data_IF_078311423981
#
_entry.id   IF_078311423981
#
_cell.length_a   1.000
_cell.length_b   1.000
_cell.length_c   1.000
_cell.angle_alpha   90.00
_cell.angle_beta   90.00
_cell.angle_gamma   90.00
#
_symmetry.space_group_name_H-M   'P 1'
#
loop_
_entity.id
_entity.type
_entity.pdbx_description
1 polymer ?
#
# COMPACT_ATOMS: atom_id res chain seq x y z
N UNK A 1 2.99 -26.47 20.99
CA UNK A 1 2.86 -25.06 21.66
C UNK A 1 3.59 -24.29 21.49
N UNK A 2 4.68 -24.21 22.31
CA UNK A 2 5.92 -22.94 22.02
C UNK A 2 6.55 -22.84 20.81
N UNK A 3 6.35 -23.91 19.45
CA UNK A 3 6.73 -23.38 18.14
C UNK A 3 5.89 -22.59 17.14
N UNK A 4 4.55 -22.84 17.87
CA UNK A 4 3.33 -22.01 17.17
C UNK A 4 3.51 -20.42 17.48
N UNK A 5 3.58 -20.43 18.95
CA UNK A 5 3.96 -19.22 19.40
C UNK A 5 5.20 -18.42 18.59
N UNK A 6 6.10 -19.19 18.58
CA UNK A 6 7.59 -18.33 18.23
C UNK A 6 7.04 -17.92 16.70
N UNK A 7 6.22 -18.89 16.00
CA UNK A 7 5.87 -18.81 14.38
C UNK A 7 5.06 -17.22 14.29
N UNK A 8 3.80 -17.20 15.00
CA UNK A 8 3.22 -15.89 15.25
C UNK A 8 3.76 -14.62 15.67
N UNK A 9 5.02 -14.74 16.31
CA UNK A 9 6.04 -13.90 16.80
C UNK A 9 6.48 -13.34 16.29
N UNK A 10 7.17 -14.19 15.08
CA UNK A 10 8.38 -14.03 14.38
C UNK A 10 7.47 -13.16 12.93
N UNK A 11 5.67 -13.82 12.79
CA UNK A 11 5.68 -13.23 11.36
C UNK A 11 4.71 -11.94 12.43
N UNK A 12 4.39 -11.49 13.34
CA UNK A 12 4.07 -10.35 13.94
C UNK A 12 5.42 -9.44 13.85
N UNK A 13 6.66 -9.40 14.23
CA UNK A 13 7.81 -8.49 14.02
C UNK A 13 8.36 -8.25 12.38
N UNK A 14 8.25 -9.23 11.57
CA UNK A 14 8.00 -9.12 10.07
C UNK A 14 7.01 -8.01 9.72
N UNK A 15 6.08 -8.15 9.93
CA UNK A 15 5.23 -7.83 8.95
C UNK A 15 5.14 -6.17 9.82
N UNK A 16 5.43 -5.88 10.98
CA UNK A 16 5.81 -4.70 11.84
C UNK A 16 6.94 -3.94 10.87
N UNK A 17 7.99 -4.66 11.08
CA UNK A 17 9.61 -3.99 10.39
C UNK A 17 8.60 -3.37 9.04
N UNK A 18 7.95 -4.84 8.65
CA UNK A 18 8.07 -4.42 6.69
C UNK A 18 6.81 -3.46 6.06
N UNK A 19 5.64 -3.37 7.41
CA UNK A 19 4.94 -2.11 7.66
C UNK A 19 5.29 -0.63 7.72
N UNK A 20 6.58 -0.30 8.82
CA UNK A 20 7.17 0.53 9.51
C UNK A 20 8.06 1.10 7.70
N UNK A 21 8.51 0.07 7.49
CA UNK A 21 9.54 0.32 6.24
C UNK A 21 8.55 1.30 5.17
N UNK A 22 7.45 0.52 4.69
CA UNK A 22 6.44 0.99 3.87
C UNK A 22 5.95 2.75 3.60
N UNK A 23 5.69 2.38 5.48
CA UNK A 23 5.50 3.95 5.62
C UNK A 23 6.08 4.97 6.32
N UNK A 24 6.70 4.46 6.53
CA UNK A 24 8.38 5.64 7.98
C UNK A 24 7.66 6.28 7.87
N UNK A 25 7.48 7.10 8.94
CA UNK A 25 7.14 8.66 9.67
C UNK A 25 5.80 9.34 9.10
N UNK A 26 4.71 8.54 8.94
CA UNK A 26 3.70 9.00 9.51
C UNK A 26 4.22 9.18 10.97
N UNK A 27 4.58 10.48 12.01
CA UNK A 27 4.99 11.22 13.11
C UNK A 27 4.48 9.98 13.98
N UNK A 28 4.66 8.67 14.22
CA UNK A 28 4.32 8.38 15.36
C UNK A 28 5.38 6.96 15.68
N UNK A 29 6.48 7.15 16.59
CA UNK A 29 6.91 6.45 17.51
C UNK A 29 5.75 5.31 18.44
N UNK A 30 4.26 5.40 17.63
CA UNK A 30 3.58 4.86 18.24
C UNK A 30 3.04 3.77 17.63
N UNK A 31 3.00 3.90 15.74
CA UNK A 31 2.92 2.38 15.23
C UNK A 31 3.26 1.26 15.53
N UNK A 32 4.09 0.82 16.56
CA UNK A 32 4.46 -0.64 17.50
C UNK A 32 3.42 -0.56 18.88
N UNK A 33 2.74 0.48 18.89
CA UNK A 33 1.87 0.64 20.23
C UNK A 33 0.79 1.21 20.26
N UNK A 34 0.39 1.10 18.27
CA UNK A 34 -0.85 1.33 17.77
C UNK A 34 -1.87 -0.33 17.70
N UNK A 35 -2.81 0.01 18.57
CA UNK A 35 -3.84 -1.58 19.25
C UNK A 35 -4.28 -2.12 17.78
N UNK A 36 -4.76 -0.78 17.03
CA UNK A 36 -5.14 -1.37 15.56
C UNK A 36 -4.39 -1.75 14.69
N UNK A 37 -3.22 -1.42 14.46
CA UNK A 37 -2.32 -2.35 13.65
C UNK A 37 -1.82 -3.24 14.31
N UNK A 38 -1.32 -3.42 15.62
CA UNK A 38 -0.88 -4.65 16.05
C UNK A 38 -2.72 -5.78 16.26
N UNK A 39 -3.39 -5.23 16.46
CA UNK A 39 -4.39 -6.51 16.24
C UNK A 39 -4.93 -6.59 14.83
N UNK A 40 -4.73 -6.16 13.88
CA UNK A 40 -4.53 -5.89 12.32
C UNK A 40 -3.55 -7.09 12.17
N UNK A 41 -2.26 -6.82 12.49
CA UNK A 41 -0.91 -7.99 12.38
C UNK A 41 -1.50 -9.21 12.69
N UNK A 42 -1.70 -9.36 14.31
CA UNK A 42 -2.51 -10.56 15.30
C UNK A 42 -3.55 -11.38 14.24
N UNK A 43 -4.25 -10.63 13.98
CA UNK A 43 -5.76 -11.38 12.63
C UNK A 43 -5.03 -11.94 11.73
N UNK A 44 -4.10 -10.97 10.84
CA UNK A 44 -3.61 -11.70 9.95
C UNK A 44 -2.79 -12.77 10.41
N UNK A 45 -2.02 -13.16 11.03
CA UNK A 45 -0.89 -14.29 11.12
C UNK A 45 -2.03 -15.24 11.95
N UNK A 46 -3.07 -15.18 12.59
CA UNK A 46 -4.23 -15.81 13.12
C UNK A 46 -4.56 -16.90 11.40
N UNK A 47 -4.80 -16.31 10.45
CA UNK A 47 -5.56 -16.41 9.34
C UNK A 47 -4.58 -16.97 7.93
N UNK A 48 -2.90 -17.40 8.44
CA UNK A 48 -2.17 -17.27 7.94
C UNK A 48 -2.05 -16.80 6.20
N UNK A 49 -2.41 -14.96 7.07
CA UNK A 49 -2.36 -14.16 5.83
C UNK A 49 -0.35 -13.93 5.43
N UNK A 50 -0.24 -14.86 4.32
CA UNK A 50 1.38 -14.27 3.78
C UNK A 50 1.51 -12.72 4.20
N UNK A 51 3.15 -12.75 4.75
CA UNK A 51 3.16 -11.04 5.24
C UNK A 51 3.14 -10.12 4.04
N UNK A 52 3.39 -9.79 3.14
CA UNK A 52 3.48 -9.52 2.00
C UNK A 52 2.56 -8.50 1.47
N UNK A 53 1.37 -9.72 1.80
CA UNK A 53 -0.48 -9.28 1.66
C UNK A 53 -0.93 -8.22 3.18
N UNK A 54 -0.56 -9.08 3.79
CA UNK A 54 -1.11 -8.45 5.32
C UNK A 54 -0.36 -6.89 5.37
N UNK A 55 1.29 -6.82 4.86
CA UNK A 55 1.70 -5.67 4.70
C UNK A 55 0.99 -4.54 4.34
N UNK A 56 1.12 -4.95 2.75
CA UNK A 56 0.54 -4.27 1.60
C UNK A 56 -1.46 -3.70 2.30
N UNK A 57 -1.98 -4.40 3.07
CA UNK A 57 -2.99 -4.08 3.46
C UNK A 57 -3.50 -3.20 4.16
N UNK A 58 -2.27 -3.35 5.08
CA UNK A 58 -2.42 -2.56 6.51
C UNK A 58 -1.53 -0.97 6.38
N UNK A 59 -0.23 -1.17 5.40
CA UNK A 59 -0.01 0.55 5.11
C UNK A 59 -0.91 0.93 3.85
N UNK A 60 -1.98 0.23 3.36
CA UNK A 60 -3.13 0.85 2.69
C UNK A 60 -4.07 1.65 3.73
N UNK A 61 -4.68 0.98 4.55
CA UNK A 61 -5.23 1.49 5.57
C UNK A 61 -4.61 3.09 6.25
N UNK A 62 -3.45 2.61 6.48
CA UNK A 62 -2.43 3.82 7.69
C UNK A 62 -2.44 5.21 6.46
N UNK A 63 -1.82 4.78 5.03
CA UNK A 63 -2.43 6.02 4.37
C UNK A 63 -3.75 6.76 3.70
N UNK A 64 -4.65 5.75 3.72
CA UNK A 64 -5.98 6.24 3.79
C UNK A 64 -6.05 7.34 5.27
N UNK A 65 -5.98 6.86 6.04
CA UNK A 65 -6.27 7.27 7.26
C UNK A 65 -5.74 8.75 7.23
N UNK A 66 -4.24 8.68 7.62
CA UNK A 66 -3.31 10.17 6.91
C UNK A 66 -3.90 11.10 6.21
N UNK A 67 -4.06 10.44 4.78
CA UNK A 67 -4.49 11.42 3.71
C UNK A 67 -5.91 12.25 4.30
N UNK A 68 -6.89 11.08 4.66
CA UNK A 68 -8.01 11.56 5.00
C UNK A 68 -8.20 12.92 5.75
N UNK A 69 -6.93 13.38 6.50
CA UNK A 69 -6.61 14.38 7.99
C UNK A 69 -6.00 15.66 6.45
N UNK A 70 -5.49 15.31 5.61
CA UNK A 70 -5.09 16.77 4.71
C UNK A 70 -6.46 17.08 4.53
N UNK A 71 -6.19 18.74 3.99
CA UNK A 71 -6.85 19.55 3.31
C UNK A 71 -7.33 18.89 1.81
N UNK A 72 -8.65 19.29 1.49
CA UNK A 72 -8.57 18.98 0.00
C UNK A 72 -7.61 20.07 -1.11
N UNK A 73 -7.02 21.00 -1.20
CA UNK A 73 -6.31 21.11 -2.30
C UNK A 73 -4.67 20.41 -1.86
N UNK A 74 -4.60 20.43 -0.56
CA UNK A 74 -3.23 19.60 -0.28
C UNK A 74 -3.33 18.09 -0.90
N UNK A 75 -4.74 17.28 -0.80
CA UNK A 75 -4.97 16.34 -1.40
C UNK A 75 -4.63 16.09 -3.24
N UNK A 76 -5.55 17.44 -3.55
CA UNK A 76 -4.52 16.93 -4.87
C UNK A 76 -3.83 17.58 -5.59
N UNK A 77 -2.60 18.46 -4.67
CA UNK A 77 -1.22 18.62 -4.74
C UNK A 77 -0.42 16.77 -5.14
N UNK A 78 -0.88 16.02 -4.25
CA UNK A 78 -0.49 14.96 -3.78
C UNK A 78 -1.12 14.14 -5.03
N UNK A 79 -2.23 13.89 -5.71
CA UNK A 79 -3.03 13.17 -6.65
C UNK A 79 -1.77 13.13 -7.91
N UNK A 80 -2.18 14.75 -8.23
CA UNK A 80 -1.16 15.14 -9.28
C UNK A 80 0.24 14.64 -9.51
N UNK A 81 0.81 14.45 -8.19
CA UNK A 81 2.52 14.16 -8.16
C UNK A 81 2.57 12.50 -8.04
N UNK A 82 1.70 12.06 -7.67
CA UNK A 82 2.08 10.31 -7.72
C UNK A 82 0.88 9.93 -9.43
N UNK A 83 0.62 10.77 -10.30
CA UNK A 83 -0.29 10.17 -11.37
C UNK A 83 0.64 9.19 -12.02
N UNK A 84 2.01 8.99 -11.93
CA UNK A 84 2.81 8.31 -13.07
C UNK A 84 3.18 7.59 -12.06
N UNK A 85 3.02 6.75 -10.78
CA UNK A 85 3.87 6.14 -9.82
C UNK A 85 2.44 4.61 -9.74
N UNK A 86 1.15 4.92 -10.49
CA UNK A 86 0.41 3.42 -10.28
C UNK A 86 0.57 3.32 -11.52
N UNK A 87 1.82 2.86 -12.53
CA UNK A 87 1.53 2.32 -13.85
C UNK A 87 1.15 1.06 -14.18
N UNK A 88 0.98 0.59 -12.86
CA UNK A 88 0.52 -1.44 -13.40
C UNK A 88 -1.03 -1.12 -13.11
N UNK A 89 -1.82 -1.15 -14.28
CA UNK A 89 -3.61 -1.51 -14.22
C UNK A 89 -3.87 -2.68 -14.50
N UNK A 90 -3.69 -3.56 -14.93
CA UNK A 90 -3.69 -4.80 -14.97
C UNK A 90 -2.65 -6.01 -15.01
N UNK A 91 -3.44 -7.44 -14.96
CA UNK A 91 -2.43 -8.62 -14.69
C UNK A 91 -2.41 -9.53 -15.65
N UNK A 92 -2.13 -10.24 -16.60
CA UNK A 92 -0.46 -9.87 -16.30
C UNK A 92 -0.38 -7.92 -17.08
N UNK A 93 1.16 -7.36 -16.78
CA UNK A 93 1.41 -6.10 -17.02
C UNK A 93 1.56 -5.79 -18.68
N UNK A 94 1.10 -4.55 -19.49
CA UNK A 94 1.85 -4.76 -20.79
C UNK A 94 3.11 -4.50 -20.32
N UNK A 95 3.98 -4.65 -21.37
CA UNK A 95 5.52 -4.60 -21.68
C UNK A 95 5.77 -2.73 -21.42
N UNK A 96 4.56 -1.67 -21.82
CA UNK A 96 4.84 -0.11 -20.93
C UNK A 96 4.81 -0.12 -20.17
N UNK A 97 3.53 -0.74 -18.81
CA UNK A 97 3.84 -0.13 -18.01
C UNK A 97 5.38 -0.72 -16.87
N UNK A 98 5.31 -1.91 -17.61
CA UNK A 98 7.10 -2.16 -16.84
C UNK A 98 7.84 -1.09 -17.23
N UNK A 99 8.01 -0.79 -18.41
CA UNK A 99 9.05 -0.16 -18.36
C UNK A 99 9.07 1.29 -17.66
N UNK A 100 7.70 2.23 -17.90
CA UNK A 100 7.48 2.68 -16.83
C UNK A 100 7.77 2.60 -15.55
N UNK A 101 7.47 2.03 -15.02
CA UNK A 101 8.07 0.92 -13.55
C UNK A 101 9.13 1.15 -13.53
N UNK A 102 10.26 0.42 -14.19
CA UNK A 102 11.40 0.46 -13.98
C UNK A 102 12.40 1.76 -14.27
N UNK A 103 11.57 2.66 -14.84
CA UNK A 103 12.40 4.31 -15.17
C UNK A 103 12.03 4.87 -13.85
N UNK A 104 10.44 5.03 -13.33
CA UNK A 104 10.20 5.35 -12.36
C UNK A 104 11.61 5.12 -11.09
N UNK A 105 11.38 3.75 -10.60
CA UNK A 105 12.61 2.82 -10.42
C UNK A 105 14.18 3.54 -10.03
N UNK A 106 14.28 3.50 -11.13
CA UNK A 106 15.89 3.84 -11.73
C UNK A 106 15.94 5.25 -11.22
N UNK A 107 15.05 6.13 -11.14
CA UNK A 107 14.92 7.77 -10.69
C UNK A 107 15.01 7.74 -9.57
N UNK A 108 14.00 6.83 -8.96
CA UNK A 108 14.07 7.40 -7.45
C UNK A 108 15.17 6.52 -6.83
N UNK A 109 15.53 5.64 -7.21
CA UNK A 109 16.96 4.93 -6.52
C UNK A 109 18.40 6.07 -7.10
N UNK A 110 18.17 6.78 -7.90
CA UNK A 110 19.15 7.77 -8.83
C UNK A 110 19.17 8.69 -7.68
N UNK A 111 18.23 9.29 -6.60
CA UNK A 111 17.92 10.25 -6.28
C UNK A 111 17.77 11.19 -6.82
N UNK A 112 17.42 11.11 -8.06
CA UNK A 112 16.63 12.36 -9.03
C UNK A 112 14.97 12.73 -8.75
N UNK A 113 14.60 11.75 -7.80
CA UNK A 113 13.60 12.01 -6.81
C UNK A 113 14.08 13.12 -5.64
N UNK A 114 14.02 14.48 -5.47
CA UNK A 114 14.27 15.04 -4.77
C UNK A 114 12.90 15.53 -4.23
N UNK A 115 12.12 14.43 -3.64
CA UNK A 115 10.99 15.21 -3.05
C UNK A 115 10.86 15.69 -1.72
N UNK A 116 10.48 16.88 -1.24
CA UNK A 116 10.78 17.74 0.02
C UNK A 116 9.69 17.49 1.07
N UNK A 117 8.91 15.79 0.60
CA UNK A 117 7.19 16.08 1.35
C UNK A 117 7.64 14.44 1.35
N UNK A 118 7.81 14.19 3.00
CA UNK A 118 7.74 13.11 3.85
C UNK A 118 6.71 12.11 3.06
N UNK A 119 5.09 12.56 3.03
CA UNK A 119 4.11 11.86 2.88
C UNK A 119 4.36 11.28 1.27
N UNK A 120 4.51 12.04 0.62
CA UNK A 120 5.01 11.67 -1.18
C UNK A 120 5.97 10.50 -1.25
N UNK A 121 6.78 11.11 -0.81
CA UNK A 121 7.89 10.15 -1.36
C UNK A 121 7.11 8.70 -0.33
N UNK A 122 6.83 8.60 0.74
CA UNK A 122 6.43 6.75 0.94
C UNK A 122 5.72 6.83 0.67
N UNK A 123 3.94 7.47 0.01
CA UNK A 123 3.22 6.69 -1.32
C UNK A 123 3.97 6.03 -2.48
N UNK A 124 5.05 6.98 -2.49
CA UNK A 124 6.15 6.53 -3.79
C UNK A 124 6.96 5.17 -3.60
N UNK A 125 7.73 5.11 -2.55
CA UNK A 125 7.61 4.06 -2.42
C UNK A 125 7.41 2.29 -1.52
N UNK A 126 5.87 2.77 -1.22
CA UNK A 126 5.21 1.84 -0.81
C UNK A 126 4.25 1.59 -2.68
N UNK A 127 4.41 2.23 -3.36
CA UNK A 127 3.67 1.99 -4.57
C UNK A 127 4.77 0.81 -5.20
N UNK A 128 6.21 1.47 -5.05
CA UNK A 128 7.37 0.30 -5.68
C UNK A 128 7.44 -0.54 -5.20
N UNK A 129 7.56 -0.87 -3.88
CA UNK A 129 7.62 -2.17 -3.01
C UNK A 129 6.26 -3.09 -3.75
N UNK A 130 5.04 -2.40 -3.78
CA UNK A 130 3.80 -3.02 -3.64
C UNK A 130 4.09 -3.66 -5.27
N UNK A 131 4.35 -2.74 -6.34
CA UNK A 131 4.33 -3.29 -7.47
C UNK A 131 5.80 -4.53 -7.51
N UNK A 132 6.92 -4.53 -7.15
CA UNK A 132 8.22 -5.31 -6.97
C UNK A 132 7.76 -6.76 -6.19
N UNK A 133 6.76 -6.61 -5.48
CA UNK A 133 5.80 -7.98 -4.74
C UNK A 133 5.03 -8.44 -5.47
N UNK A 134 4.03 -7.80 -6.74
CA UNK A 134 3.52 -8.16 -7.54
C UNK A 134 4.01 -8.90 -8.65
N UNK A 135 5.43 -8.08 -9.04
CA UNK A 135 5.94 -8.92 -9.90
C UNK A 135 6.49 -10.20 -9.78
N UNK A 136 7.08 -10.13 -8.48
CA UNK A 136 7.28 -11.39 -7.81
C UNK A 136 6.51 -12.59 -7.63
N UNK A 137 5.33 -12.42 -7.61
CA UNK A 137 4.12 -13.02 -7.34
C UNK A 137 3.50 -13.14 -6.02
N UNK A 138 4.33 -12.37 -5.22
CA UNK A 138 4.25 -12.45 -3.45
C UNK A 138 2.85 -11.70 -2.86
N UNK A 139 2.48 -10.83 -4.17
CA UNK A 139 0.76 -10.08 -3.43
C UNK A 139 0.12 -10.07 -5.17
N UNK A 140 -1.03 -10.46 -5.23
CA UNK A 140 -1.76 -10.55 -6.62
C UNK A 140 -2.50 -8.95 -7.02
N UNK A 141 -2.74 -8.97 -7.94
CA UNK A 141 -3.67 -7.92 -8.60
C UNK A 141 -4.83 -7.04 -7.60
N UNK A 142 -5.28 -7.77 -6.90
CA UNK A 142 -6.09 -7.53 -6.09
C UNK A 142 -5.36 -6.71 -4.72
N UNK A 143 -4.66 -7.32 -4.30
CA UNK A 143 -4.05 -6.78 -3.41
C UNK A 143 -2.99 -5.13 -3.78
N UNK A 144 -2.74 -5.24 -4.87
CA UNK A 144 -2.19 -3.59 -5.44
C UNK A 144 -3.55 -2.95 -5.65
N UNK A 145 -4.49 -3.59 -6.16
CA UNK A 145 -5.45 -2.32 -6.37
C UNK A 145 -6.18 -1.88 -4.73
N UNK A 146 -6.37 -2.95 -3.95
CA UNK A 146 -6.61 -2.59 -2.62
C UNK A 146 -5.55 -1.34 -2.13
N UNK A 147 -4.01 -1.38 -2.51
CA UNK A 147 -3.43 -0.19 -2.02
C UNK A 147 -3.84 0.94 -2.77
N UNK A 148 -3.66 1.18 -3.96
CA UNK A 148 -4.28 2.14 -4.92
C UNK A 148 -5.52 2.68 -4.60
N UNK A 149 -6.57 2.20 -4.37
CA UNK A 149 -7.87 2.58 -4.09
C UNK A 149 -7.95 3.38 -2.88
N UNK A 150 -7.00 2.77 -2.17
CA UNK A 150 -7.31 3.46 -0.78
C UNK A 150 -6.36 4.54 -0.67
N UNK A 151 -5.19 5.18 -1.57
CA UNK A 151 -4.71 6.13 -1.56
C UNK A 151 -5.42 6.83 -2.47
N UNK A 152 -5.91 6.24 -3.89
CA UNK A 152 -6.15 7.80 -4.39
C UNK A 152 -7.35 7.78 -4.29
N UNK A 153 -8.31 7.12 -3.83
CA UNK A 153 -9.51 7.10 -3.33
C UNK A 153 -9.51 8.11 -1.56
N UNK A 154 -8.64 8.07 -1.16
CA UNK A 154 -8.49 9.12 -0.09
C UNK A 154 -8.00 10.29 -0.59
N UNK A 155 -7.37 10.56 -1.43
CA UNK A 155 -6.95 11.55 -2.22
C UNK A 155 -7.82 12.23 -2.97
N UNK A 156 -8.68 11.33 -3.54
CA UNK A 156 -10.56 11.88 -4.21
C UNK A 156 -11.23 12.47 -2.85
N UNK A 157 -10.67 12.48 -1.83
CA UNK A 157 -11.98 12.39 -0.70
C UNK A 157 -13.42 11.71 -0.87
N UNK A 158 -13.33 10.09 -1.28
CA UNK A 158 -14.02 9.16 -0.68
C UNK A 158 -13.84 8.59 0.50
N UNK A 159 -15.32 8.33 0.77
CA UNK A 159 -15.20 7.71 1.98
C UNK A 159 -14.68 6.44 1.74
N UNK A 160 -14.35 5.76 2.69
CA UNK A 160 -13.83 3.98 3.21
C UNK A 160 -14.92 3.04 2.51
N UNK A 161 -16.05 3.54 2.62
CA UNK A 161 -17.29 2.91 2.09
C UNK A 161 -17.10 2.79 0.08
N UNK A 162 -17.53 4.13 -0.16
CA UNK A 162 -17.80 4.44 -1.23
C UNK A 162 -16.39 3.98 -1.74
N UNK A 163 -15.08 3.57 -1.35
CA UNK A 163 -13.73 3.13 -2.04
C UNK A 163 -14.07 1.68 -2.00
N UNK A 164 -14.60 1.20 -0.92
CA UNK A 164 -15.36 0.00 -0.84
C UNK A 164 -16.07 -0.26 -1.87
N UNK A 165 -17.19 -0.07 -1.62
CA UNK A 165 -18.50 0.00 -3.18
C UNK A 165 -17.61 -0.41 -4.53
N UNK A 166 -16.81 0.63 -4.89
CA UNK A 166 -16.37 0.67 -6.43
C UNK A 166 -15.24 -0.25 -6.39
N UNK A 167 -14.74 -0.78 -5.83
CA UNK A 167 -13.68 -1.96 -5.75
C UNK A 167 -15.06 -3.33 -5.90
N UNK A 168 -15.71 -3.58 -5.29
CA UNK A 168 -16.92 -4.34 -5.48
C UNK A 168 -17.45 -4.37 -6.98
N UNK A 169 -17.82 -2.97 -7.19
CA UNK A 169 -18.18 -2.86 -8.71
C UNK A 169 -17.66 -3.42 -9.61
N UNK A 170 -16.02 -2.99 -9.31
CA UNK A 170 -14.92 -3.53 -10.73
C UNK A 170 -14.84 -4.91 -10.50
N UNK A 171 -15.09 -5.72 -9.08
CA UNK A 171 -14.84 -7.28 -9.16
C UNK A 171 -16.36 -7.84 -9.79
N UNK A 172 -17.85 -7.48 -9.74
CA UNK A 172 -18.55 -7.55 -10.41
C UNK A 172 -18.75 -7.42 -11.85
N UNK A 173 -18.21 -6.26 -12.02
CA UNK A 173 -17.85 -6.12 -13.57
C UNK A 173 -17.07 -6.82 -14.38
N UNK A 174 -15.77 -7.11 -13.81
CA UNK A 174 -14.98 -7.95 -14.42
C UNK A 174 -15.26 -9.64 -14.38
N UNK A 175 -16.38 -10.01 -13.86
CA UNK A 175 -17.05 -11.36 -13.82
C UNK A 175 -18.35 -11.85 -14.52
N UNK A 176 -18.66 -10.60 -14.86
CA UNK A 176 -19.55 -10.78 -15.58
C UNK A 176 -19.11 -10.62 -17.37
N UNK A 177 -17.81 -10.19 -17.80
CA UNK A 177 -17.38 -10.56 -18.81
C UNK A 177 -16.65 -12.01 -19.49
#
# INVERSE_FOLDING_TARGET
MILRWWKQRSYENEVLAEVMAMTLLLENDHLPKHSGVRDAIRQNGRKSTPKEVATTHIAAALFAEAISHLEAARRQQIYDRLSDWASISSFPPTVQEIEIQRAVRKDFLAGKVKEEDDLITRLQLAFLTAQDWLLDDKIIMQDWKILKSEVYGSLKGYSTEERRQQRLDEIVDNAMR
#
